data_IF_168060964652
#
_entry.id   IF_168060964652
#
_cell.length_a   1.000
_cell.length_b   1.000
_cell.length_c   1.000
_cell.angle_alpha   90.00
_cell.angle_beta   90.00
_cell.angle_gamma   90.00
#
_symmetry.space_group_name_H-M   'P 1'
#
loop_
_entity.id
_entity.type
_entity.pdbx_description
1 polymer ?
#
# COMPACT_ATOMS: atom_id res chain seq x y z
N UNK A 1 -35.05 45.01 -23.98
CA UNK A 1 -35.27 43.31 -23.79
C UNK A 1 -34.08 42.55 -24.29
N UNK A 2 -32.99 42.34 -24.31
CA UNK A 2 -31.77 41.74 -23.89
C UNK A 2 -32.31 40.02 -24.11
N UNK A 3 -32.58 39.49 -25.38
CA UNK A 3 -32.90 38.06 -25.65
C UNK A 3 -32.36 37.29 -24.76
N UNK A 4 -32.99 35.77 -24.31
CA UNK A 4 -33.31 35.01 -23.37
C UNK A 4 -32.08 33.85 -23.97
N UNK A 5 -31.75 34.50 -25.54
CA UNK A 5 -30.50 32.80 -25.92
C UNK A 5 -29.33 33.29 -25.95
N UNK A 6 -28.84 34.31 -24.93
CA UNK A 6 -27.11 34.26 -25.05
C UNK A 6 -26.93 33.42 -23.41
N UNK A 7 -27.79 32.59 -23.09
CA UNK A 7 -27.48 32.15 -21.51
C UNK A 7 -26.62 31.00 -21.31
N UNK A 8 -26.39 30.66 -22.24
CA UNK A 8 -25.56 29.30 -22.25
C UNK A 8 -24.56 28.92 -23.70
N UNK A 9 -23.42 29.96 -23.64
CA UNK A 9 -22.13 30.01 -24.20
C UNK A 9 -21.83 28.87 -23.33
N UNK A 10 -21.63 27.55 -23.92
CA UNK A 10 -20.84 26.28 -23.57
C UNK A 10 -19.29 26.53 -23.62
N UNK A 11 -19.00 26.67 -22.03
CA UNK A 11 -17.61 27.21 -22.27
C UNK A 11 -16.89 26.05 -22.44
N UNK A 12 -16.07 25.99 -23.44
CA UNK A 12 -15.28 24.69 -23.74
C UNK A 12 -14.51 24.49 -22.84
N UNK A 13 -14.75 22.91 -22.57
CA UNK A 13 -13.94 22.06 -21.08
C UNK A 13 -12.42 22.60 -21.35
N UNK A 14 -11.95 23.13 -20.87
CA UNK A 14 -9.82 23.81 -20.75
C UNK A 14 -9.24 22.77 -21.03
N UNK A 15 -8.57 22.22 -22.30
CA UNK A 15 -7.79 21.13 -22.69
C UNK A 15 -6.89 21.20 -21.31
N UNK A 16 -6.39 20.55 -20.32
CA UNK A 16 -5.04 20.71 -19.84
C UNK A 16 -3.68 20.08 -20.94
N UNK A 17 -2.73 20.76 -20.63
CA UNK A 17 -1.41 20.18 -21.13
C UNK A 17 -1.06 18.56 -20.56
N UNK A 18 -0.72 17.70 -21.91
CA UNK A 18 -0.19 16.57 -21.81
C UNK A 18 0.27 16.08 -20.29
N UNK A 19 0.93 16.88 -20.21
CA UNK A 19 1.75 16.55 -18.99
C UNK A 19 1.74 16.80 -17.79
N UNK A 20 0.62 17.43 -17.81
CA UNK A 20 -0.16 18.31 -16.09
C UNK A 20 -0.65 16.61 -15.54
N UNK A 21 -1.00 15.36 -16.08
CA UNK A 21 -1.46 13.78 -15.31
C UNK A 21 -0.19 13.95 -14.87
N UNK A 22 1.03 13.38 -15.41
CA UNK A 22 2.37 12.44 -15.18
C UNK A 22 2.58 13.08 -14.23
N UNK A 23 2.58 14.68 -14.30
CA UNK A 23 3.30 15.05 -13.50
C UNK A 23 2.30 14.97 -11.97
N UNK A 24 1.59 15.34 -11.60
CA UNK A 24 0.71 14.78 -10.65
C UNK A 24 0.75 13.33 -10.00
N UNK A 25 0.93 13.08 -11.04
CA UNK A 25 0.97 11.33 -10.67
C UNK A 25 2.36 11.04 -9.68
N UNK A 26 3.45 11.92 -10.21
CA UNK A 26 4.74 11.44 -9.96
C UNK A 26 4.79 12.99 -8.64
N UNK A 27 4.33 13.61 -8.42
CA UNK A 27 4.05 14.49 -7.14
C UNK A 27 3.81 13.11 -5.97
N UNK A 28 2.68 12.30 -6.22
CA UNK A 28 1.78 12.04 -5.01
C UNK A 28 2.81 10.35 -4.87
N UNK A 29 3.67 10.02 -6.32
CA UNK A 29 4.39 8.88 -5.48
C UNK A 29 5.93 9.37 -5.00
N UNK A 30 6.10 10.52 -5.53
CA UNK A 30 7.51 11.38 -4.26
C UNK A 30 6.70 11.90 -3.03
N UNK A 31 5.96 12.34 -3.02
CA UNK A 31 5.28 12.84 -1.72
C UNK A 31 5.18 11.50 -0.32
N UNK A 32 4.35 10.59 -1.28
CA UNK A 32 4.10 9.24 -0.13
C UNK A 32 5.84 8.84 -0.25
N UNK A 33 6.44 8.78 -0.97
CA UNK A 33 8.09 7.98 -0.61
C UNK A 33 8.75 8.85 0.40
N UNK A 34 8.48 10.36 0.14
CA UNK A 34 9.71 11.47 1.09
C UNK A 34 8.89 11.02 2.45
N UNK A 35 7.69 10.96 2.84
CA UNK A 35 6.80 11.21 4.07
C UNK A 35 7.27 9.67 4.58
N UNK A 36 7.48 8.91 4.18
CA UNK A 36 7.44 7.62 4.56
C UNK A 36 9.06 6.63 4.55
N UNK A 37 10.15 7.54 4.01
CA UNK A 37 11.53 7.42 3.64
C UNK A 37 12.15 7.46 5.24
N UNK A 38 11.86 7.83 6.16
CA UNK A 38 11.98 7.22 7.78
C UNK A 38 11.68 5.95 8.38
N UNK A 39 10.40 5.34 7.77
CA UNK A 39 10.18 4.01 8.09
C UNK A 39 10.97 2.83 8.19
N UNK A 40 11.64 3.25 6.54
CA UNK A 40 12.72 2.36 6.40
C UNK A 40 13.99 1.83 7.25
N UNK A 41 13.78 2.55 8.47
CA UNK A 41 14.88 2.63 9.24
C UNK A 41 14.47 1.93 10.46
N UNK A 42 12.99 1.99 10.30
CA UNK A 42 11.97 0.91 12.15
C UNK A 42 12.18 -0.70 12.27
N UNK A 43 12.54 -0.85 13.49
CA UNK A 43 12.42 -2.25 13.63
C UNK A 43 11.06 -2.56 13.91
N UNK A 44 10.91 -4.23 13.90
CA UNK A 44 9.41 -4.24 14.31
C UNK A 44 9.23 -4.11 16.33
N UNK A 45 8.38 -3.68 16.22
CA UNK A 45 7.37 -2.88 17.46
C UNK A 45 6.16 -3.48 17.51
N UNK A 46 5.86 -3.81 18.61
CA UNK A 46 4.59 -4.32 19.76
C UNK A 46 4.20 -5.92 18.84
N UNK A 47 3.03 -5.71 18.59
CA UNK A 47 2.32 -7.23 17.83
C UNK A 47 3.15 -7.25 16.75
N UNK A 48 4.15 -7.09 16.12
CA UNK A 48 5.26 -7.63 14.98
C UNK A 48 5.59 -8.88 15.35
N UNK A 49 6.06 -9.00 16.83
CA UNK A 49 6.76 -10.59 17.47
C UNK A 49 5.52 -11.57 16.97
N UNK A 50 4.26 -11.30 17.29
CA UNK A 50 2.95 -12.21 17.28
C UNK A 50 2.70 -12.65 15.62
N UNK A 51 2.70 -11.67 14.38
CA UNK A 51 2.42 -11.37 13.25
C UNK A 51 3.46 -11.94 12.49
N UNK A 52 4.79 -11.80 13.11
CA UNK A 52 5.91 -11.51 11.78
C UNK A 52 7.12 -12.44 12.34
N UNK A 53 7.82 -11.97 13.79
CA UNK A 53 8.98 -12.77 14.01
C UNK A 53 8.83 -13.72 14.59
N UNK A 54 8.48 -13.92 15.17
CA UNK A 54 7.51 -15.07 16.41
C UNK A 54 6.51 -16.30 16.09
N UNK A 55 6.30 -15.81 14.77
CA UNK A 55 5.02 -16.36 14.28
C UNK A 55 5.41 -17.71 13.47
N UNK A 56 5.05 -18.66 13.84
CA UNK A 56 5.48 -20.06 13.31
C UNK A 56 4.42 -20.27 11.85
N UNK A 57 3.57 -20.00 11.60
CA UNK A 57 2.81 -19.87 10.63
C UNK A 57 3.56 -19.41 9.30
N UNK A 58 4.33 -18.56 9.41
CA UNK A 58 4.92 -17.81 8.24
C UNK A 58 6.69 -19.16 7.74
N UNK A 59 6.66 -19.86 8.86
CA UNK A 59 7.92 -20.55 8.68
C UNK A 59 8.23 -21.65 7.49
N UNK A 60 6.90 -22.12 6.95
CA UNK A 60 6.74 -23.17 5.91
C UNK A 60 5.37 -23.09 4.98
N UNK A 61 5.13 -24.36 3.96
CA UNK A 61 3.93 -24.14 3.27
C UNK A 61 2.88 -24.77 4.05
N UNK A 62 3.01 -25.53 5.32
CA UNK A 62 1.35 -25.92 6.01
C UNK A 62 0.85 -24.75 6.55
N UNK A 63 1.84 -23.81 7.29
CA UNK A 63 1.52 -22.48 7.79
C UNK A 63 0.41 -21.70 6.67
N UNK A 64 1.05 -21.71 5.91
CA UNK A 64 -0.03 -21.34 4.41
C UNK A 64 -1.59 -21.73 4.58
N UNK A 65 -1.12 -23.05 4.36
CA UNK A 65 -2.82 -23.85 4.44
C UNK A 65 -3.50 -23.55 5.77
N UNK A 66 -2.93 -23.26 7.06
CA UNK A 66 -3.46 -22.97 8.25
C UNK A 66 -3.71 -21.33 8.83
N UNK A 67 -3.48 -20.67 7.62
CA UNK A 67 -3.65 -19.30 7.83
C UNK A 67 -4.89 -19.18 7.09
N UNK A 68 -5.21 -19.83 6.40
CA UNK A 68 -6.44 -19.98 5.23
C UNK A 68 -7.64 -20.90 6.31
N UNK A 69 -7.20 -21.52 6.90
CA UNK A 69 -7.91 -22.82 7.45
C UNK A 69 -8.75 -22.32 8.70
N UNK A 70 -8.49 -21.19 8.95
CA UNK A 70 -9.00 -20.49 10.18
C UNK A 70 -8.33 -20.83 12.02
N UNK A 71 -6.35 -21.77 11.49
CA UNK A 71 -5.99 -21.97 12.34
C UNK A 71 -5.07 -20.71 13.38
N UNK A 72 -4.26 -21.13 13.77
CA UNK A 72 -3.65 -20.43 15.11
C UNK A 72 -3.18 -19.31 14.99
N UNK A 73 -3.50 -17.92 14.04
CA UNK A 73 -3.71 -16.55 14.13
C UNK A 73 -4.42 -16.04 15.66
N UNK A 74 -3.58 -14.46 15.83
CA UNK A 74 -4.12 -13.37 16.66
C UNK A 74 -5.65 -13.37 16.08
N UNK A 75 -5.70 -13.24 14.95
CA UNK A 75 -6.88 -12.32 14.02
C UNK A 75 -7.39 -12.99 13.02
N UNK A 76 -8.22 -13.83 12.46
CA UNK A 76 -8.39 -13.54 11.13
C UNK A 76 -8.33 -13.15 9.80
N UNK A 77 -7.14 -12.85 9.35
CA UNK A 77 -6.88 -12.17 8.66
C UNK A 77 -5.91 -12.57 7.47
N UNK A 78 -6.88 -13.72 6.69
CA UNK A 78 -5.77 -14.55 5.90
C UNK A 78 -5.10 -13.89 4.78
N UNK A 79 -5.44 -13.31 3.79
CA UNK A 79 -4.93 -12.51 3.25
C UNK A 79 -3.66 -11.45 3.58
N UNK A 80 -3.73 -10.92 4.91
CA UNK A 80 -2.49 -10.01 5.02
C UNK A 80 -1.23 -11.01 6.15
N UNK A 81 -1.86 -12.33 6.23
CA UNK A 81 -1.12 -13.40 6.82
C UNK A 81 -0.48 -13.73 5.81
N UNK A 82 -0.87 -13.83 4.46
CA UNK A 82 -0.14 -14.67 3.50
C UNK A 82 0.73 -13.69 2.24
N UNK A 83 0.27 -12.44 2.97
CA UNK A 83 1.49 -11.66 2.55
C UNK A 83 2.52 -11.18 3.44
N UNK A 84 1.78 -11.63 4.57
CA UNK A 84 3.33 -11.38 5.52
C UNK A 84 4.39 -13.09 5.46
N UNK A 85 3.36 -14.11 4.96
CA UNK A 85 4.29 -15.41 4.56
C UNK A 85 5.13 -15.10 3.50
N UNK A 86 4.52 -14.54 2.57
CA UNK A 86 5.79 -14.40 1.09
C UNK A 86 6.96 -13.29 1.55
N UNK A 87 6.47 -12.41 2.53
CA UNK A 87 7.49 -11.29 2.80
C UNK A 87 8.77 -12.21 3.76
N UNK A 88 8.12 -12.76 4.64
CA UNK A 88 9.12 -13.64 5.83
C UNK A 88 9.98 -14.48 4.51
N UNK A 89 9.64 -15.01 3.31
CA UNK A 89 10.60 -16.24 2.50
C UNK A 89 11.14 -15.19 1.74
N UNK A 90 11.03 -13.73 1.37
CA UNK A 90 11.63 -13.07 0.67
C UNK A 90 12.69 -12.54 1.42
N UNK A 91 12.06 -11.43 2.64
CA UNK A 91 13.38 -10.69 3.37
C UNK A 91 13.39 -11.54 5.12
N UNK A 92 12.77 -12.48 5.52
CA UNK A 92 13.32 -13.40 6.71
C UNK A 92 12.91 -11.90 7.58
N UNK A 93 14.11 -12.15 8.49
CA UNK A 93 13.66 -10.49 9.97
C UNK A 93 13.88 -9.82 9.81
N UNK A 94 14.19 -8.95 8.33
CA UNK A 94 14.96 -7.91 7.76
C UNK A 94 13.53 -7.39 7.49
N UNK A 95 13.39 -6.03 8.27
CA UNK A 95 11.91 -5.34 8.53
C UNK A 95 11.93 -3.83 7.61
N UNK A 96 13.25 -4.16 6.95
CA UNK A 96 13.02 -3.13 5.58
C UNK A 96 12.25 -3.35 4.36
N UNK A 97 12.37 -4.99 4.20
CA UNK A 97 11.58 -5.42 3.07
C UNK A 97 9.86 -5.05 3.42
N UNK A 98 9.40 -5.64 4.76
CA UNK A 98 8.04 -5.14 4.33
C UNK A 98 7.83 -3.65 4.50
N UNK A 99 8.93 -3.15 5.20
CA UNK A 99 8.81 -1.37 4.65
C UNK A 99 8.44 -1.04 4.25
N UNK A 100 9.44 -1.26 2.87
CA UNK A 100 9.22 -1.38 1.11
C UNK A 100 8.30 -1.48 0.37
N UNK A 101 7.44 -2.82 0.85
CA UNK A 101 6.20 -3.27 0.48
C UNK A 101 4.94 -2.25 1.12
N UNK A 102 5.22 -1.90 2.46
CA UNK A 102 4.16 -1.06 2.28
C UNK A 102 3.96 0.55 1.66
N UNK A 103 5.37 0.87 1.21
CA UNK A 103 5.03 2.16 1.07
C UNK A 103 4.83 1.89 -0.52
N UNK A 104 5.26 0.82 -1.12
CA UNK A 104 4.48 0.97 -2.52
C UNK A 104 3.13 0.62 -2.78
N UNK A 105 2.41 -0.05 -1.71
CA UNK A 105 1.05 -0.33 -1.33
C UNK A 105 0.99 0.88 -1.11
N UNK A 106 1.40 1.60 -0.38
CA UNK A 106 0.42 3.62 0.15
C UNK A 106 0.63 3.75 -1.51
N UNK A 107 1.70 3.90 -2.18
CA UNK A 107 1.76 4.44 -3.59
C UNK A 107 0.31 4.12 -4.44
N UNK A 108 0.11 2.63 -4.44
CA UNK A 108 -0.65 2.25 -5.30
C UNK A 108 -2.04 2.57 -4.95
N UNK A 109 -2.60 2.56 -3.55
CA UNK A 109 -3.61 3.05 -2.79
C UNK A 109 -3.85 4.63 -2.98
N UNK A 110 -2.91 5.55 -3.52
CA UNK A 110 -2.93 7.09 -3.46
C UNK A 110 -2.87 7.47 -5.04
N UNK A 111 -3.13 6.56 -5.81
CA UNK A 111 -3.24 6.89 -7.21
C UNK A 111 -4.50 6.49 -7.73
#
# INVERSE_FOLDING_TARGET
>A
MKSRSERHARVAPAKFPPWRQPALIAAIVIAVAVVYLPALHGDFVWDDFLLITGNPLLQNFSGLLEIWSGGRTADYFPLTNTVFWIEHHLFGASPTGYHVVNILLQIANAL
#
